data_IF_456042311046
#
_entry.id   IF_456042311046
#
_cell.length_a   1.000
_cell.length_b   1.000
_cell.length_c   1.000
_cell.angle_alpha   90.00
_cell.angle_beta   90.00
_cell.angle_gamma   90.00
#
_symmetry.space_group_name_H-M   'P 1'
#
loop_
_entity.id
_entity.type
_entity.pdbx_description
1 polymer ?
#
# COMPACT_ATOMS: atom_id res chain seq x y z
N UNK A 1 66.87 17.99 -27.74
CA UNK A 1 66.99 17.69 -29.26
C UNK A 1 65.76 16.45 -29.65
N UNK A 2 65.36 16.53 -30.45
CA UNK A 2 64.44 15.62 -31.75
C UNK A 2 64.10 14.43 -31.13
N UNK A 3 63.27 14.01 -31.49
CA UNK A 3 61.93 14.16 -33.20
C UNK A 3 60.81 14.01 -32.54
N UNK A 4 60.28 14.64 -33.71
CA UNK A 4 58.65 14.09 -34.63
C UNK A 4 58.59 12.66 -34.98
N UNK A 5 57.77 12.61 -35.41
CA UNK A 5 56.91 12.14 -36.10
C UNK A 5 55.25 11.84 -36.37
N UNK A 6 54.21 12.45 -36.98
CA UNK A 6 52.91 12.09 -37.27
C UNK A 6 52.72 11.04 -37.55
N UNK A 7 50.99 10.26 -36.99
CA UNK A 7 50.25 9.69 -38.15
C UNK A 7 48.84 10.26 -37.73
N UNK A 8 48.10 11.00 -38.16
CA UNK A 8 46.35 11.47 -38.34
C UNK A 8 45.50 10.48 -38.96
N UNK A 9 44.26 10.59 -37.70
CA UNK A 9 43.25 9.55 -38.41
C UNK A 9 42.28 10.82 -38.30
N UNK A 10 41.63 11.38 -38.72
CA UNK A 10 40.56 12.07 -39.20
C UNK A 10 39.42 10.85 -39.99
N UNK A 11 38.18 10.54 -38.62
CA UNK A 11 37.51 10.21 -39.39
C UNK A 11 35.72 10.65 -37.90
N UNK A 12 34.99 11.20 -38.50
CA UNK A 12 33.85 11.00 -38.11
C UNK A 12 33.20 11.56 -37.01
N UNK A 13 32.76 12.97 -36.81
CA UNK A 13 31.89 13.18 -36.43
C UNK A 13 30.22 12.36 -36.86
N UNK A 14 30.10 11.48 -35.84
CA UNK A 14 28.67 10.85 -35.98
C UNK A 14 27.95 11.62 -35.29
N UNK A 15 27.01 12.78 -35.87
CA UNK A 15 25.98 13.36 -35.24
C UNK A 15 24.73 12.34 -34.90
N UNK A 16 24.84 11.82 -33.50
CA UNK A 16 23.70 10.87 -33.33
C UNK A 16 22.30 11.59 -33.24
N UNK A 17 20.99 11.41 -33.97
CA UNK A 17 20.20 11.70 -33.79
C UNK A 17 19.36 11.68 -32.09
N UNK A 18 19.20 12.58 -31.62
CA UNK A 18 18.70 12.51 -30.16
C UNK A 18 17.26 12.44 -30.41
N UNK A 19 16.82 10.84 -30.58
CA UNK A 19 15.79 10.39 -30.67
C UNK A 19 14.84 10.76 -29.64
N UNK A 20 13.73 11.70 -29.73
CA UNK A 20 13.17 11.89 -28.23
C UNK A 20 12.83 10.80 -27.67
N UNK A 21 13.18 10.45 -26.55
CA UNK A 21 12.37 9.11 -25.58
C UNK A 21 11.49 9.82 -25.25
N UNK A 22 9.60 9.79 -25.60
CA UNK A 22 8.74 9.69 -25.14
C UNK A 22 8.68 9.04 -23.94
N UNK A 23 7.88 9.31 -22.71
CA UNK A 23 7.95 8.69 -21.44
C UNK A 23 6.70 7.08 -21.42
N UNK A 24 7.12 6.39 -20.72
CA UNK A 24 7.00 5.04 -21.01
C UNK A 24 5.01 4.94 -21.00
N UNK A 25 4.75 4.32 -21.70
CA UNK A 25 3.30 3.58 -21.90
C UNK A 25 3.58 2.44 -21.00
N UNK A 26 3.28 2.00 -20.30
CA UNK A 26 3.15 0.86 -19.73
C UNK A 26 3.52 -0.40 -20.41
N UNK A 27 4.14 -1.19 -19.94
CA UNK A 27 4.59 -2.27 -20.31
C UNK A 27 3.67 -3.50 -20.14
N UNK A 28 3.32 -4.07 -21.52
CA UNK A 28 2.36 -5.20 -21.58
C UNK A 28 2.74 -5.79 -20.80
N UNK A 29 1.62 -6.96 -20.10
CA UNK A 29 1.97 -8.17 -19.57
C UNK A 29 2.43 -8.94 -20.62
N UNK A 30 3.33 -9.82 -20.28
CA UNK A 30 3.82 -10.51 -21.56
C UNK A 30 2.42 -11.85 -21.48
N UNK A 31 2.08 -12.55 -22.53
CA UNK A 31 1.00 -14.03 -22.00
C UNK A 31 1.06 -14.85 -21.43
N UNK A 32 2.64 -15.07 -20.74
CA UNK A 32 2.67 -15.75 -19.71
C UNK A 32 2.59 -15.63 -18.65
N UNK A 33 2.54 -14.37 -18.20
CA UNK A 33 2.29 -13.57 -16.94
C UNK A 33 1.01 -13.67 -16.91
N UNK A 34 0.25 -13.58 -18.18
CA UNK A 34 -1.42 -13.33 -17.96
C UNK A 34 -2.32 -14.63 -17.77
N UNK A 35 -1.70 -15.98 -18.09
CA UNK A 35 -1.73 -17.46 -18.24
C UNK A 35 -1.67 -17.74 -16.16
N UNK A 36 -0.56 -17.18 -15.51
CA UNK A 36 -0.31 -17.34 -14.29
C UNK A 36 -1.11 -16.30 -13.77
N UNK A 37 -1.34 -15.82 -13.65
CA UNK A 37 -2.45 -14.37 -13.27
C UNK A 37 -3.37 -15.04 -12.92
N UNK A 38 -4.17 -15.73 -14.67
CA UNK A 38 -5.22 -16.28 -14.21
C UNK A 38 -5.41 -17.67 -13.70
N UNK A 39 -4.43 -18.37 -13.88
CA UNK A 39 -4.19 -19.45 -12.36
C UNK A 39 -4.80 -19.65 -11.74
N UNK A 40 -3.47 -17.94 -10.85
CA UNK A 40 -4.17 -17.84 -9.68
C UNK A 40 -5.69 -17.23 -9.48
N UNK A 41 -6.58 -16.70 -10.38
CA UNK A 41 -7.99 -16.25 -9.85
C UNK A 41 -8.75 -17.66 -10.17
N UNK A 42 -8.24 -18.92 -10.48
CA UNK A 42 -9.05 -19.83 -10.44
C UNK A 42 -9.00 -20.91 -9.48
N UNK A 43 -7.78 -20.24 -8.59
CA UNK A 43 -7.59 -21.03 -7.53
C UNK A 43 -8.26 -20.45 -6.14
N UNK A 44 -8.70 -18.95 -5.92
CA UNK A 44 -9.54 -18.26 -4.98
C UNK A 44 -10.78 -18.65 -4.97
N UNK A 45 -11.77 -18.96 -3.83
CA UNK A 45 -12.83 -19.34 -2.86
C UNK A 45 -13.54 -18.05 -3.99
N UNK A 46 -15.11 -18.21 -3.47
CA UNK A 46 -16.00 -17.18 -3.94
C UNK A 46 -15.92 -16.28 -3.02
N UNK A 47 -15.44 -16.54 -2.12
CA UNK A 47 -15.36 -15.35 -0.44
C UNK A 47 -13.93 -14.24 -0.94
N UNK A 48 -12.89 -15.00 -1.30
CA UNK A 48 -11.55 -14.28 -2.10
C UNK A 48 -12.05 -13.29 -3.45
N UNK A 49 -12.53 -14.08 -4.06
CA UNK A 49 -13.23 -13.02 -5.28
C UNK A 49 -14.13 -12.10 -5.08
N UNK A 50 -15.11 -12.27 -4.19
CA UNK A 50 -15.53 -11.06 -4.11
C UNK A 50 -15.12 -9.91 -2.66
N UNK A 51 -13.95 -10.19 -1.92
CA UNK A 51 -13.37 -9.32 -1.34
C UNK A 51 -12.62 -8.76 -2.86
N UNK A 52 -11.65 -9.06 -3.71
CA UNK A 52 -10.94 -9.03 -4.77
C UNK A 52 -11.86 -7.97 -5.60
N UNK A 53 -13.24 -8.21 -5.87
CA UNK A 53 -14.06 -7.46 -6.70
C UNK A 53 -14.07 -5.70 -5.89
N UNK A 54 -14.17 -6.45 -4.23
CA UNK A 54 -14.60 -4.50 -3.94
C UNK A 54 -13.35 -3.75 -3.45
N UNK A 55 -12.62 -4.56 -3.58
CA UNK A 55 -11.06 -3.78 -4.04
C UNK A 55 -10.49 -3.15 -4.56
N UNK A 56 -11.20 -3.67 -6.07
CA UNK A 56 -10.86 -3.28 -7.29
C UNK A 56 -11.84 -2.21 -7.62
N UNK A 57 -13.52 -2.28 -7.52
CA UNK A 57 -14.16 -1.06 -7.18
C UNK A 57 -13.55 0.03 -6.25
N UNK A 58 -12.76 -0.05 -5.63
CA UNK A 58 -12.41 0.56 -4.25
C UNK A 58 -11.29 1.83 -5.79
N UNK A 59 -10.67 0.58 -6.47
CA UNK A 59 -9.61 1.24 -6.73
C UNK A 59 -10.21 2.12 -8.29
N UNK A 60 -11.04 1.24 -8.52
CA UNK A 60 -11.39 2.39 -9.92
C UNK A 60 -12.46 3.99 -9.80
N UNK A 61 -13.26 3.82 -7.85
CA UNK A 61 -13.82 5.13 -7.45
C UNK A 61 -12.41 6.25 -7.29
N UNK A 62 -11.34 5.30 -7.03
CA UNK A 62 -10.51 6.46 -7.26
C UNK A 62 -9.54 7.46 -7.36
N UNK A 63 -9.40 8.49 -7.77
CA UNK A 63 -9.13 9.37 -8.97
C UNK A 63 -7.60 9.08 -9.08
N UNK A 64 -6.65 9.99 -10.32
CA UNK A 64 -5.64 9.43 -10.59
C UNK A 64 -4.79 10.21 -9.56
N UNK A 65 -4.32 10.99 -8.80
CA UNK A 65 -4.25 11.73 -7.65
C UNK A 65 -3.99 10.55 -6.68
N UNK A 66 -5.03 10.16 -6.18
CA UNK A 66 -4.69 9.16 -4.92
C UNK A 66 -4.62 7.69 -5.27
N UNK A 67 -4.75 7.40 -6.44
CA UNK A 67 -3.68 6.18 -7.58
C UNK A 67 -2.44 6.83 -6.95
N UNK A 68 -2.01 8.09 -7.69
CA UNK A 68 -0.53 7.85 -7.20
C UNK A 68 0.50 7.71 -5.86
N UNK A 69 -0.63 8.57 -4.60
CA UNK A 69 -0.60 8.43 -3.96
C UNK A 69 -0.30 6.64 -2.94
N UNK A 70 -1.29 6.49 -3.17
CA UNK A 70 -1.32 4.81 -3.13
C UNK A 70 -0.27 4.27 -3.28
N UNK A 71 0.18 4.65 -4.76
CA UNK A 71 1.69 3.89 -5.33
C UNK A 71 2.73 4.33 -4.36
N UNK A 72 3.04 5.59 -4.12
CA UNK A 72 3.85 5.80 -3.61
C UNK A 72 3.96 5.38 -2.05
N UNK A 73 3.04 4.86 -1.26
CA UNK A 73 2.58 4.99 -0.15
C UNK A 73 3.03 2.78 -0.32
N UNK A 74 2.67 2.63 -1.01
CA UNK A 74 3.11 0.99 -0.94
C UNK A 74 4.65 0.89 -1.38
N UNK A 75 5.30 1.45 -2.64
CA UNK A 75 6.97 1.81 -2.37
C UNK A 75 7.35 1.86 -1.16
N UNK A 76 7.31 2.69 -0.70
CA UNK A 76 7.57 3.27 0.98
C UNK A 76 8.08 1.93 1.37
N UNK A 77 6.49 1.08 2.15
CA UNK A 77 6.33 0.07 2.61
C UNK A 77 7.21 -0.66 1.98
N UNK A 78 7.78 -1.40 0.91
CA UNK A 78 8.35 -2.01 0.31
C UNK A 78 10.09 -2.27 0.48
N UNK A 79 9.77 -0.96 0.73
CA UNK A 79 11.40 -0.27 1.31
C UNK A 79 12.01 -0.34 2.76
N UNK A 80 10.74 -0.90 3.29
CA UNK A 80 11.04 -1.26 4.60
C UNK A 80 12.08 -2.32 5.11
N UNK A 81 12.82 -2.75 6.29
CA UNK A 81 13.07 -3.77 6.52
C UNK A 81 12.38 -4.58 7.25
N UNK A 82 12.16 -6.25 6.68
CA UNK A 82 10.88 -7.35 7.22
C UNK A 82 10.97 -7.10 8.25
N UNK A 83 11.65 -6.72 9.41
CA UNK A 83 11.31 -6.80 10.70
C UNK A 83 10.34 -5.57 10.83
N UNK A 84 10.50 -4.59 10.31
CA UNK A 84 9.71 -3.47 10.34
C UNK A 84 8.27 -3.49 9.21
N UNK A 85 8.21 -4.14 8.27
CA UNK A 85 7.04 -4.26 7.92
C UNK A 85 6.38 -5.67 8.46
N UNK A 86 6.91 -6.70 9.19
CA UNK A 86 6.28 -7.42 10.30
C UNK A 86 5.89 -6.74 11.49
N UNK A 87 6.16 -5.60 11.78
CA UNK A 87 5.85 -5.14 13.33
C UNK A 87 4.85 -4.58 12.20
N UNK A 88 4.30 -3.60 11.13
CA UNK A 88 3.15 -3.15 10.38
C UNK A 88 2.17 -4.02 9.84
N UNK A 89 2.64 -5.25 9.68
CA UNK A 89 1.20 -6.26 9.66
C UNK A 89 0.68 -6.83 10.71
N UNK A 90 1.93 -7.26 11.91
CA UNK A 90 0.95 -7.51 13.14
C UNK A 90 0.58 -6.07 13.73
N UNK A 91 1.04 -5.22 13.33
CA UNK A 91 0.14 -3.79 14.38
C UNK A 91 -1.38 -3.97 13.85
N UNK A 92 -2.47 -3.10 14.04
CA UNK A 92 -3.04 -2.96 13.64
C UNK A 92 -4.39 -3.44 12.37
N UNK A 93 -3.27 -3.50 11.17
CA UNK A 93 -3.83 -3.49 10.09
C UNK A 93 -3.84 -5.20 10.21
N UNK A 94 -3.29 -5.93 11.08
CA UNK A 94 -3.06 -7.17 10.94
C UNK A 94 -4.68 -8.01 12.14
N UNK A 95 -5.34 -6.78 12.94
CA UNK A 95 -6.19 -7.02 13.34
C UNK A 95 -7.73 -7.79 12.87
N UNK A 96 -8.76 -8.72 13.16
CA UNK A 96 -9.50 -8.84 12.64
C UNK A 96 -10.81 -7.99 12.26
N UNK A 97 -11.28 -7.67 11.05
CA UNK A 97 -12.27 -7.31 10.42
C UNK A 97 -13.20 -6.70 11.74
N UNK A 98 -13.76 -7.51 12.48
CA UNK A 98 -14.50 -6.86 13.20
C UNK A 98 -14.44 -6.03 14.02
N UNK A 99 -12.50 -6.25 14.66
CA UNK A 99 -12.20 -5.23 15.97
C UNK A 99 -12.12 -4.11 14.82
N UNK A 100 -11.56 -4.29 13.45
CA UNK A 100 -11.22 -2.85 12.82
C UNK A 100 -12.53 -2.17 12.65
N UNK A 101 -13.65 -2.73 11.83
CA UNK A 101 -14.99 -1.85 11.85
C UNK A 101 -15.55 -1.30 13.24
N UNK A 102 -15.62 -1.95 14.33
CA UNK A 102 -16.04 -2.06 15.64
C UNK A 102 -15.39 -0.54 15.89
N UNK A 103 -13.93 -0.91 15.65
CA UNK A 103 -13.49 0.38 16.21
C UNK A 103 -13.91 2.05 15.42
N UNK A 104 -14.20 1.49 14.11
CA UNK A 104 -14.39 2.84 12.97
C UNK A 104 -16.00 3.31 14.17
N UNK A 105 -16.61 2.28 13.57
CA UNK A 105 -17.99 2.56 14.25
C UNK A 105 -18.14 2.85 16.29
N UNK A 106 -16.99 2.96 16.85
CA UNK A 106 -17.15 3.23 18.25
C UNK A 106 -17.07 4.71 17.95
N UNK A 107 -15.27 5.24 17.17
CA UNK A 107 -15.22 6.52 17.31
C UNK A 107 -16.33 6.97 16.44
N UNK A 108 -16.89 6.59 15.94
CA UNK A 108 -18.34 7.56 14.65
C UNK A 108 -19.07 8.06 15.72
N UNK A 109 -19.64 6.97 16.64
CA UNK A 109 -20.60 7.16 17.49
C UNK A 109 -20.19 8.04 18.50
N UNK A 110 -19.12 8.31 18.98
CA UNK A 110 -18.63 8.51 20.25
C UNK A 110 -18.35 10.47 19.95
N UNK A 111 -18.90 10.46 20.95
CA UNK A 111 -18.57 12.48 21.25
C UNK A 111 -17.36 13.17 21.26
N UNK A 112 -17.02 14.39 20.67
CA UNK A 112 -16.57 14.95 20.25
C UNK A 112 -15.26 14.68 21.64
N UNK A 113 -15.21 15.01 22.92
CA UNK A 113 -14.58 14.58 23.97
C UNK A 113 -14.22 13.68 24.05
N UNK A 114 -15.18 12.23 24.22
CA UNK A 114 -14.72 11.02 24.51
C UNK A 114 -13.36 10.96 23.40
N UNK A 115 -13.84 11.41 22.07
CA UNK A 115 -12.58 11.09 20.87
C UNK A 115 -11.42 11.62 20.97
N UNK A 116 -11.46 12.65 21.71
CA UNK A 116 -10.26 13.32 22.09
C UNK A 116 -9.75 12.76 23.46
N UNK A 117 -10.10 12.51 24.32
CA UNK A 117 -9.80 11.40 25.69
C UNK A 117 -8.41 10.13 24.99
N UNK A 118 -9.34 9.47 24.24
CA UNK A 118 -9.04 7.99 23.36
C UNK A 118 -7.88 8.58 22.61
N UNK A 119 -8.03 9.47 22.26
CA UNK A 119 -6.68 10.09 21.10
C UNK A 119 -5.72 10.75 21.78
N UNK A 120 -6.14 11.08 23.30
CA UNK A 120 -5.22 12.07 23.95
C UNK A 120 -4.03 10.23 25.03
N UNK A 121 -4.62 9.82 25.41
CA UNK A 121 -4.58 8.31 25.73
C UNK A 121 -3.59 7.31 24.89
N UNK A 122 -4.06 7.09 23.41
CA UNK A 122 -2.74 6.51 22.60
C UNK A 122 -2.05 7.30 22.08
N UNK A 123 -1.83 8.95 22.31
CA UNK A 123 -0.52 9.25 22.36
C UNK A 123 0.75 9.36 23.19
N UNK A 124 0.68 8.69 24.37
CA UNK A 124 0.74 8.54 25.32
C UNK A 124 1.50 7.53 25.86
N UNK A 125 0.88 6.19 24.91
CA UNK A 125 1.29 4.91 25.04
C UNK A 125 2.31 4.45 23.41
N UNK A 126 2.95 3.13 24.02
CA UNK A 126 3.73 3.08 23.23
C UNK A 126 3.28 1.72 21.86
N UNK A 127 3.45 2.05 20.93
CA UNK A 127 2.91 0.99 19.25
C UNK A 127 2.37 -0.13 20.27
N UNK A 128 2.85 -1.04 21.08
CA UNK A 128 2.36 -2.31 21.42
C UNK A 128 1.10 -2.10 21.95
N UNK A 129 0.98 -1.23 22.72
CA UNK A 129 0.26 -0.81 24.36
C UNK A 129 -0.91 -0.05 23.45
N UNK A 130 -0.49 0.91 22.27
CA UNK A 130 -1.81 1.55 21.63
C UNK A 130 -2.78 0.76 21.02
N UNK A 131 -1.97 -0.38 20.50
CA UNK A 131 -3.10 -1.86 19.89
C UNK A 131 -3.74 -2.20 21.46
N UNK A 132 -3.02 -3.06 22.24
CA UNK A 132 -3.90 -3.78 23.48
C UNK A 132 -5.43 -2.45 23.77
N UNK A 133 -4.86 -1.31 23.64
CA UNK A 133 -5.79 -0.22 24.25
C UNK A 133 -7.11 -0.10 23.50
N UNK A 134 -6.86 -0.42 22.12
CA UNK A 134 -7.85 0.13 21.17
C UNK A 134 -8.72 -1.06 21.17
N UNK A 135 -7.65 -2.73 20.96
CA UNK A 135 -8.80 -3.66 20.80
C UNK A 135 -9.56 -3.56 22.36
N UNK A 136 -9.10 -3.47 23.32
CA UNK A 136 -9.91 -4.06 24.61
C UNK A 136 -11.06 -2.84 24.53
N UNK A 137 -11.22 -1.48 23.92
CA UNK A 137 -12.14 -0.72 24.14
C UNK A 137 -12.76 -1.30 23.18
N UNK A 138 -12.47 -1.89 21.81
CA UNK A 138 -13.39 -2.39 20.59
C UNK A 138 -14.55 -3.92 21.80
N UNK A 139 -13.41 -4.29 21.89
CA UNK A 139 -14.41 -5.37 22.58
C UNK A 139 -14.80 -5.29 23.31
N UNK A 140 -14.99 -3.94 24.61
CA UNK A 140 -16.13 -3.54 25.83
C UNK A 140 -16.90 -3.03 25.05
N UNK A 141 -17.01 -2.14 23.57
CA UNK A 141 -17.89 -1.76 22.82
C UNK A 141 -19.23 -2.94 22.41
N UNK A 142 -18.12 -3.56 21.70
CA UNK A 142 -18.92 -4.87 21.09
C UNK A 142 -20.18 -5.89 21.74
N UNK A 143 -19.22 -5.75 23.26
CA UNK A 143 -20.26 -6.75 24.50
C UNK A 143 -21.20 -5.69 24.82
N UNK A 144 -21.13 -4.16 24.48
CA UNK A 144 -22.38 -3.24 25.25
C UNK A 144 -23.20 -3.31 23.91
N UNK A 145 -22.73 -3.98 22.60
CA UNK A 145 -23.94 -3.27 21.80
C UNK A 145 -25.05 -4.52 21.26
N UNK A 146 -25.90 -4.67 21.59
CA UNK A 146 -27.13 -5.62 21.26
C UNK A 146 -27.13 -5.84 19.92
N UNK A 147 -26.85 -7.66 19.93
CA UNK A 147 -26.67 -8.11 18.35
C UNK A 147 -28.20 -7.87 17.31
N UNK A 148 -27.37 -7.66 16.19
CA UNK A 148 -28.36 -6.93 15.69
C UNK A 148 -29.21 -8.49 14.94
N UNK A 149 -30.44 -8.47 15.41
CA UNK A 149 -31.67 -10.19 14.85
C UNK A 149 -31.41 -9.61 13.33
#
# INVERSE_FOLDING_TARGET
MKTLTCLGFVFALLAAPLAAQAPAAGTPASSAGELAALEQFLNLSDAELAQLEAVIARLRAMTPAQRAALRTEIAAFRQLPEPQRQQLRQGWAGMPPEIQDGWREMMQSATPERRAEVQAKLQTLDPDEKMRYRRDLVEAYLKTKPAKK
#
